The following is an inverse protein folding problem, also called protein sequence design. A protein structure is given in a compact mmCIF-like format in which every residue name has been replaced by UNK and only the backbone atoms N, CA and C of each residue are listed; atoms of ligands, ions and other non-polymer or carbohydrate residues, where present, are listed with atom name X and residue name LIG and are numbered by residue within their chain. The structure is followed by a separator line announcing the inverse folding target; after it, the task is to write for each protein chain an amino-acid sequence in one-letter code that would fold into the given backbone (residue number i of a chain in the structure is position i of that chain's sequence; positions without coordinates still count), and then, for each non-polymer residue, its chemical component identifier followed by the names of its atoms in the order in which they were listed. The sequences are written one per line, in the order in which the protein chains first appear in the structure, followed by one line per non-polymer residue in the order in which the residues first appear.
data_IF_528253042013
#
_entry.id   IF_528253042013
#
_cell.length_a   1.000
_cell.length_b   1.000
_cell.length_c   1.000
_cell.angle_alpha   90.00
_cell.angle_beta   90.00
_cell.angle_gamma   90.00
#
_symmetry.space_group_name_H-M   'P 1'
#
loop_
_entity.id
_entity.type
_entity.pdbx_description
1 polymer ?
#
# COMPACT_ATOMS: atom_id res chain seq x y z
N UNK A 1 3.43 68.81 -37.29
CA UNK A 1 3.35 67.45 -36.26
C UNK A 1 1.94 67.69 -35.85
N UNK A 2 1.62 66.34 -35.88
CA UNK A 2 0.09 65.49 -36.10
C UNK A 2 -0.34 65.42 -34.50
N UNK A 3 -0.98 66.66 -33.43
CA UNK A 3 -1.33 65.93 -32.26
C UNK A 3 -2.14 65.04 -32.14
N UNK A 4 -1.99 63.62 -31.63
CA UNK A 4 -2.52 62.89 -31.15
C UNK A 4 -3.11 62.99 -29.84
N UNK A 5 -4.75 63.07 -29.78
CA UNK A 5 -5.41 63.28 -28.66
C UNK A 5 -5.62 62.44 -28.02
N UNK A 6 -5.04 62.16 -27.14
CA UNK A 6 -4.96 60.76 -26.29
C UNK A 6 -6.63 60.92 -25.59
N UNK A 7 -7.25 60.30 -26.11
CA UNK A 7 -8.55 60.15 -25.00
C UNK A 7 -8.44 59.52 -23.89
N UNK A 8 -8.86 59.94 -22.55
CA UNK A 8 -8.43 59.25 -21.56
C UNK A 8 -9.68 58.44 -21.39
N UNK A 9 -9.47 57.30 -20.15
CA UNK A 9 -10.40 56.14 -19.91
C UNK A 9 -11.84 57.07 -19.54
N UNK A 10 -13.09 57.14 -19.33
CA UNK A 10 -13.98 57.66 -18.71
C UNK A 10 -14.30 56.76 -17.55
N UNK A 11 -14.59 57.25 -16.15
CA UNK A 11 -15.33 56.46 -14.98
C UNK A 11 -15.49 55.69 -15.21
N UNK A 12 -16.49 55.39 -16.28
CA UNK A 12 -17.85 54.52 -16.51
C UNK A 12 -17.09 53.46 -17.24
N UNK A 13 -16.69 53.55 -17.94
CA UNK A 13 -15.29 52.50 -18.65
C UNK A 13 -14.44 51.57 -17.66
N UNK A 14 -13.78 52.48 -16.55
CA UNK A 14 -13.47 51.86 -15.44
C UNK A 14 -13.64 51.18 -15.17
N UNK A 15 -15.47 51.36 -14.40
CA UNK A 15 -16.01 50.49 -13.27
C UNK A 15 -16.46 49.70 -14.09
N UNK A 16 -17.07 49.57 -15.23
CA UNK A 16 -17.43 48.36 -16.36
C UNK A 16 -16.26 47.35 -16.38
N UNK A 17 -15.15 48.04 -16.59
CA UNK A 17 -14.06 47.45 -16.98
C UNK A 17 -13.54 46.35 -15.31
N UNK A 18 -13.81 46.76 -14.46
CA UNK A 18 -13.39 46.12 -12.85
C UNK A 18 -15.20 45.28 -12.49
N UNK A 19 -15.50 45.53 -13.31
CA UNK A 19 -16.75 44.50 -12.89
C UNK A 19 -16.66 43.33 -13.72
N UNK A 20 -16.82 43.43 -15.28
CA UNK A 20 -15.93 42.36 -15.99
C UNK A 20 -15.04 41.51 -15.56
N UNK A 21 -13.81 42.06 -15.36
CA UNK A 21 -12.72 41.28 -14.24
C UNK A 21 -13.31 40.55 -13.44
N UNK A 22 -13.66 41.16 -12.46
CA UNK A 22 -14.11 40.22 -11.11
C UNK A 22 -14.89 39.10 -11.54
N UNK A 23 -16.00 39.11 -12.62
CA UNK A 23 -16.77 38.43 -13.29
C UNK A 23 -16.40 37.29 -13.67
N UNK A 24 -14.98 37.58 -14.31
CA UNK A 24 -14.34 36.98 -15.34
C UNK A 24 -13.28 36.35 -13.96
N UNK A 25 -12.67 36.31 -13.32
CA UNK A 25 -12.07 36.02 -11.66
C UNK A 25 -12.58 35.12 -11.09
N UNK A 26 -14.56 35.39 -10.71
CA UNK A 26 -15.05 34.42 -9.86
C UNK A 26 -15.35 33.08 -10.91
N UNK A 27 -15.64 33.19 -12.52
CA UNK A 27 -15.93 32.06 -13.21
C UNK A 27 -14.45 30.97 -13.78
N UNK A 28 -13.72 31.79 -13.13
CA UNK A 28 -12.25 31.11 -13.65
C UNK A 28 -12.02 29.97 -12.41
N UNK A 29 -11.90 30.86 -10.93
CA UNK A 29 -12.10 29.71 -9.25
C UNK A 29 -13.03 29.44 -9.79
N UNK A 30 -14.76 29.22 -10.04
CA UNK A 30 -15.11 28.02 -9.88
C UNK A 30 -14.63 27.18 -11.05
N UNK A 31 -14.44 27.56 -11.54
CA UNK A 31 -13.75 26.43 -12.96
C UNK A 31 -12.74 25.59 -12.02
N UNK A 32 -11.88 26.24 -11.57
CA UNK A 32 -10.29 25.80 -10.85
C UNK A 32 -10.96 24.80 -9.79
N UNK A 33 -11.60 24.63 -9.24
CA UNK A 33 -11.59 24.41 -7.76
C UNK A 33 -12.06 22.70 -8.39
N UNK A 34 -13.56 22.37 -9.01
CA UNK A 34 -13.56 20.90 -9.53
C UNK A 34 -12.58 20.14 -10.38
N UNK A 35 -11.68 21.02 -11.21
CA UNK A 35 -10.25 20.69 -11.84
C UNK A 35 -9.50 19.99 -10.35
N UNK A 36 -8.93 20.99 -10.19
CA UNK A 36 -7.94 20.80 -8.93
C UNK A 36 -8.13 19.36 -7.99
N UNK A 37 -9.99 19.35 -7.85
CA UNK A 37 -10.31 17.73 -6.86
C UNK A 37 -10.25 16.73 -7.76
N UNK A 38 -10.28 16.97 -8.90
CA UNK A 38 -10.42 15.40 -10.16
C UNK A 38 -8.82 15.12 -10.45
N UNK A 39 -8.10 16.09 -10.46
CA UNK A 39 -6.70 15.80 -10.89
C UNK A 39 -5.79 15.15 -9.04
N UNK A 40 -6.70 15.96 -8.08
CA UNK A 40 -6.20 14.92 -6.70
C UNK A 40 -6.97 13.41 -6.98
N UNK A 41 -8.13 13.42 -7.13
CA UNK A 41 -8.78 11.81 -7.05
C UNK A 41 -8.08 10.87 -8.15
N UNK A 42 -7.66 11.62 -9.36
CA UNK A 42 -6.55 10.69 -9.99
C UNK A 42 -5.15 10.38 -9.61
N UNK A 43 -4.63 11.37 -9.02
CA UNK A 43 -3.53 11.15 -8.37
C UNK A 43 -3.57 10.10 -7.09
N UNK A 44 -4.61 10.01 -6.59
CA UNK A 44 -5.28 9.02 -5.30
C UNK A 44 -5.39 7.98 -6.14
N UNK A 45 -5.69 7.60 -6.94
CA UNK A 45 -5.66 6.11 -7.83
C UNK A 45 -5.23 5.59 -8.49
N UNK A 46 -3.82 6.59 -8.94
CA UNK A 46 -2.66 6.17 -9.24
C UNK A 46 -1.81 5.42 -8.39
N UNK A 47 -2.07 6.43 -7.14
CA UNK A 47 -0.76 6.03 -6.11
C UNK A 47 -1.76 4.67 -5.61
N UNK A 48 -2.70 4.82 -5.44
CA UNK A 48 -3.64 3.58 -5.21
C UNK A 48 -3.11 2.28 -5.53
N UNK A 49 -3.25 1.86 -6.96
CA UNK A 49 -2.63 0.95 -8.42
C UNK A 49 -1.50 0.84 -8.13
N UNK A 50 -0.36 1.80 -7.82
CA UNK A 50 1.07 1.60 -7.62
C UNK A 50 1.36 0.58 -5.86
N UNK A 51 0.53 0.59 -5.31
CA UNK A 51 1.13 0.66 -3.76
C UNK A 51 0.41 -1.10 -3.76
N UNK A 52 -0.89 -1.53 -4.72
CA UNK A 52 -1.60 -2.98 -4.69
C UNK A 52 -0.71 -3.28 -5.66
N UNK A 53 0.14 -2.99 -6.81
CA UNK A 53 1.07 -3.88 -7.48
C UNK A 53 2.63 -3.90 -6.48
N UNK A 54 2.94 -3.26 -5.63
CA UNK A 54 4.07 -3.06 -5.05
C UNK A 54 3.67 -3.96 -4.01
N UNK A 55 2.58 -4.67 -3.36
CA UNK A 55 2.12 -5.35 -2.48
C UNK A 55 2.41 -6.89 -3.11
N UNK A 56 1.82 -6.64 -4.18
CA UNK A 56 1.39 -8.30 -5.02
C UNK A 56 2.88 -8.57 -5.50
N UNK A 57 3.61 -7.66 -6.02
CA UNK A 57 4.75 -8.11 -6.61
C UNK A 57 5.57 -8.81 -5.35
N UNK A 58 5.64 -7.80 -4.21
CA UNK A 58 6.08 -8.50 -3.23
C UNK A 58 6.03 -9.45 -2.51
N UNK A 59 4.44 -9.97 -2.66
CA UNK A 59 4.09 -11.35 -2.14
C UNK A 59 4.58 -12.26 -3.07
N UNK A 60 4.89 -12.12 -4.28
CA UNK A 60 4.79 -13.27 -5.07
C UNK A 60 6.06 -13.57 -5.64
N UNK A 61 7.18 -12.62 -4.69
CA UNK A 61 8.57 -13.31 -4.33
C UNK A 61 8.87 -13.64 -3.36
N UNK A 62 10.06 -14.48 -3.45
CA UNK A 62 10.53 -15.44 -2.32
C UNK A 62 11.98 -14.93 -2.39
N UNK A 63 12.79 -13.93 -1.65
CA UNK A 63 13.72 -13.42 -1.84
C UNK A 63 14.54 -14.21 -1.37
N UNK A 64 16.15 -13.88 -1.55
CA UNK A 64 17.32 -14.59 -0.87
C UNK A 64 17.51 -14.76 0.29
N UNK A 65 17.62 -15.45 1.19
CA UNK A 65 17.45 -15.75 2.56
C UNK A 65 15.89 -15.75 3.07
N UNK A 66 15.41 -16.04 2.69
CA UNK A 66 13.70 -16.46 2.79
C UNK A 66 13.81 -17.59 2.63
N UNK A 67 13.93 -18.20 1.73
CA UNK A 67 14.69 -19.94 1.25
C UNK A 67 14.38 -20.37 2.69
N UNK A 68 13.98 -21.60 2.54
CA UNK A 68 14.24 -22.50 3.31
C UNK A 68 14.87 -23.86 2.83
N UNK A 69 15.59 -24.37 3.91
CA UNK A 69 16.14 -25.59 3.16
C UNK A 69 14.96 -26.59 2.89
N UNK A 70 15.83 -27.95 1.83
CA UNK A 70 13.69 -28.38 1.25
C UNK A 70 13.18 -28.73 2.29
N UNK A 71 13.65 -29.30 3.32
CA UNK A 71 13.22 -30.41 4.48
C UNK A 71 12.62 -29.50 5.83
N UNK A 72 12.83 -28.01 5.61
CA UNK A 72 12.00 -27.49 6.51
C UNK A 72 10.54 -27.13 6.15
N UNK A 73 10.03 -27.90 7.21
CA UNK A 73 8.64 -26.98 7.61
C UNK A 73 8.08 -25.65 8.36
N UNK A 74 6.97 -24.96 7.65
CA UNK A 74 6.95 -23.30 8.01
C UNK A 74 7.40 -23.37 9.83
N UNK A 75 8.81 -23.17 10.02
CA UNK A 75 9.25 -22.87 11.16
C UNK A 75 9.04 -21.68 11.46
N UNK A 76 9.10 -21.52 13.15
CA UNK A 76 9.24 -20.40 13.77
C UNK A 76 10.57 -19.55 13.13
N UNK A 77 11.47 -19.85 12.48
CA UNK A 77 12.57 -19.29 12.26
C UNK A 77 12.38 -18.64 10.98
N UNK A 78 11.33 -18.51 10.47
CA UNK A 78 11.03 -17.63 9.21
C UNK A 78 11.67 -17.80 7.99
N UNK A 79 11.77 -18.85 7.53
CA UNK A 79 12.29 -19.68 6.47
C UNK A 79 11.01 -20.36 6.05
N UNK A 80 10.60 -19.94 4.19
CA UNK A 80 9.61 -19.71 3.73
C UNK A 80 10.11 -21.21 2.41
N UNK A 81 9.04 -22.54 2.30
CA UNK A 81 8.93 -23.36 1.12
C UNK A 81 8.69 -22.90 0.08
N UNK A 82 8.01 -21.63 0.33
CA UNK A 82 7.51 -21.50 -1.52
C UNK A 82 7.42 -19.82 -1.31
N UNK A 83 6.94 -19.22 -2.25
CA UNK A 83 6.35 -17.23 -1.86
C UNK A 83 4.98 -17.66 -1.47
N UNK A 84 4.20 -18.60 -1.56
CA UNK A 84 2.74 -18.38 -1.40
C UNK A 84 2.87 -18.65 0.70
N UNK A 85 3.94 -19.59 0.60
CA UNK A 85 4.26 -19.54 2.50
C UNK A 85 4.26 -18.32 2.97
N UNK A 86 5.11 -17.55 2.27
CA UNK A 86 5.41 -16.13 2.76
C UNK A 86 4.52 -15.20 2.60
N UNK A 87 4.02 -15.38 1.71
CA UNK A 87 3.11 -14.63 1.26
C UNK A 87 1.56 -14.85 2.57
N UNK A 88 1.65 -15.67 2.66
CA UNK A 88 0.23 -16.66 3.88
C UNK A 88 0.12 -16.20 4.80
N UNK A 89 1.71 -15.89 5.38
CA UNK A 89 2.69 -15.82 6.64
C UNK A 89 2.40 -14.47 7.05
N UNK A 90 2.83 -13.73 5.87
CA UNK A 90 2.82 -11.83 5.67
C UNK A 90 1.52 -11.50 5.66
N UNK A 91 0.59 -12.24 5.35
CA UNK A 91 -1.16 -11.75 5.81
C UNK A 91 -1.58 -11.70 6.96
N UNK A 92 -1.41 -13.08 7.28
CA UNK A 92 -1.60 -14.10 8.60
C UNK A 92 -1.40 -13.09 9.94
N UNK A 93 0.56 -12.01 9.88
CA UNK A 93 0.28 -11.02 10.11
C UNK A 93 -0.06 -10.17 10.20
N UNK A 94 -0.76 -9.80 9.86
CA UNK A 94 -1.77 -8.16 9.36
C UNK A 94 -2.51 -7.91 10.44
N UNK A 95 -2.81 -8.89 11.29
CA UNK A 95 -3.78 -8.73 12.17
C UNK A 95 -3.64 -7.26 13.74
N UNK A 96 -2.29 -7.48 13.27
CA UNK A 96 -1.54 -6.26 14.47
C UNK A 96 -0.60 -5.47 13.42
N UNK A 97 -0.74 -4.11 14.08
CA UNK A 97 0.01 -3.02 13.39
C UNK A 97 1.60 -3.18 13.23
N UNK A 98 2.31 -3.82 14.86
CA UNK A 98 3.11 -4.65 14.88
C UNK A 98 4.01 -5.47 13.86
N UNK A 99 3.33 -6.02 13.27
CA UNK A 99 3.72 -7.49 12.40
C UNK A 99 2.90 -7.08 11.25
N UNK A 100 2.16 -5.87 11.18
CA UNK A 100 1.77 -5.56 9.36
C UNK A 100 2.87 -5.38 8.01
N UNK A 101 2.50 -5.77 7.07
CA UNK A 101 3.16 -5.17 6.26
C UNK A 101 3.54 -3.81 5.82
N UNK A 102 4.07 -3.16 5.46
CA UNK A 102 4.93 -1.88 5.48
C UNK A 102 5.41 -1.48 3.41
N UNK A 103 4.59 -0.43 3.28
CA UNK A 103 5.02 -0.05 1.76
C UNK A 103 5.35 1.11 1.74
N UNK A 104 5.99 1.24 1.16
CA UNK A 104 7.08 2.29 0.95
C UNK A 104 8.33 2.87 0.01
N UNK A 105 8.47 4.42 -0.41
CA UNK A 105 9.71 4.21 -0.96
C UNK A 105 10.87 4.63 -0.24
N UNK A 106 11.92 4.29 -0.71
CA UNK A 106 13.16 5.12 -0.33
C UNK A 106 14.53 4.74 -1.36
N UNK A 107 15.64 6.28 -0.78
CA UNK A 107 16.69 6.69 -1.83
C UNK A 107 17.44 5.05 -1.52
N UNK A 108 17.73 4.29 -2.09
CA UNK A 108 18.59 3.70 -2.51
C UNK A 108 19.93 3.94 -3.12
N UNK A 109 21.35 3.88 -2.82
CA UNK A 109 22.41 4.03 -3.03
C UNK A 109 22.79 3.21 -4.23
N UNK A 110 23.04 3.67 -5.63
CA UNK A 110 23.91 2.92 -6.76
C UNK A 110 24.91 2.92 -6.51
N UNK A 111 25.84 3.72 -5.51
CA UNK A 111 27.71 3.15 -5.84
C UNK A 111 27.74 1.95 -4.36
N UNK A 112 26.67 1.35 -3.68
CA UNK A 112 27.22 0.51 -2.93
C UNK A 112 26.51 -0.60 -3.59
N UNK A 113 26.81 -1.86 -2.94
CA UNK A 113 26.19 -3.43 -3.41
C UNK A 113 24.99 -3.62 -2.92
N UNK A 114 24.43 -4.43 -3.70
CA UNK A 114 23.13 -4.77 -3.01
C UNK A 114 23.19 -5.08 -2.20
N UNK A 115 22.10 -5.37 -1.08
CA UNK A 115 22.26 -6.49 0.06
C UNK A 115 21.78 -7.22 -0.26
N UNK A 116 22.15 -9.01 1.02
CA UNK A 116 22.36 -10.30 0.60
C UNK A 116 20.57 -10.59 -0.35
N UNK A 117 19.49 -9.98 -0.11
CA UNK A 117 17.89 -10.08 -0.86
C UNK A 117 17.94 -9.54 -1.86
N UNK A 118 19.06 -8.94 -2.62
CA UNK A 118 18.95 -8.00 -3.89
C UNK A 118 18.38 -6.80 -4.02
N UNK A 119 18.08 -6.38 -2.85
CA UNK A 119 17.80 -4.59 -2.55
C UNK A 119 19.01 -3.98 -2.59
N UNK A 120 18.58 -2.24 -2.84
CA UNK A 120 19.89 -1.34 -2.52
C UNK A 120 19.85 -0.96 -0.88
N UNK A 121 21.26 -0.92 -0.61
CA UNK A 121 21.21 0.00 0.64
C UNK A 121 20.70 1.57 0.65
N UNK A 122 20.29 1.83 1.74
CA UNK A 122 19.44 2.97 2.01
C UNK A 122 20.44 4.34 1.67
N UNK A 123 20.47 5.70 1.07
CA UNK A 123 21.18 6.76 1.23
C UNK A 123 20.37 7.40 1.41
N UNK A 124 21.40 7.69 2.95
CA UNK A 124 20.83 8.73 4.09
C UNK A 124 21.43 10.70 3.16
N UNK A 125 20.57 11.20 3.78
CA UNK A 125 20.26 12.97 2.95
C UNK A 125 21.63 12.99 3.32
N UNK A 126 22.72 13.04 4.58
CA UNK A 126 23.62 13.77 4.85
C UNK A 126 25.13 13.01 3.21
N UNK A 127 24.73 12.32 3.25
CA UNK A 127 25.56 11.96 1.62
C UNK A 127 25.61 12.15 0.76
N UNK A 128 24.15 13.22 0.39
CA UNK A 128 24.61 13.52 -1.07
C UNK A 128 24.46 14.78 -1.50
N UNK A 129 25.23 14.74 -2.75
CA UNK A 129 25.24 15.98 -4.21
C UNK A 129 23.99 15.16 -4.56
N UNK A 130 23.35 16.33 -4.73
CA UNK A 130 21.31 16.33 -5.94
C UNK A 130 22.51 15.95 -7.29
N UNK A 131 21.79 14.71 -7.26
CA UNK A 131 21.86 14.07 -8.79
C UNK A 131 22.95 13.17 -8.84
N UNK A 132 23.58 12.99 -7.72
CA UNK A 132 24.50 11.87 -7.72
C UNK A 132 24.03 10.52 -7.16
N UNK A 133 24.62 9.23 -7.80
CA UNK A 133 24.21 7.93 -7.43
C UNK A 133 22.97 7.21 -6.51
N UNK A 134 21.68 8.19 -6.72
CA UNK A 134 20.84 7.31 -6.13
C UNK A 134 19.53 7.40 -7.15
N UNK A 135 18.90 5.95 -6.81
CA UNK A 135 17.52 5.55 -7.18
C UNK A 135 16.20 5.43 -6.31
N UNK A 136 15.05 5.34 -6.44
CA UNK A 136 14.01 5.65 -5.97
C UNK A 136 13.43 4.15 -5.92
N UNK A 137 13.78 3.66 -5.09
CA UNK A 137 13.28 1.76 -5.02
C UNK A 137 12.07 2.16 -4.26
N UNK A 138 10.93 0.92 -4.68
CA UNK A 138 9.67 1.10 -4.27
C UNK A 138 10.17 -0.63 -3.39
N UNK A 139 9.62 -0.62 -2.05
CA UNK A 139 10.11 -1.05 -1.23
C UNK A 139 8.39 -2.10 -0.45
N UNK A 140 8.40 -3.36 0.01
CA UNK A 140 7.49 -3.51 1.33
C UNK A 140 8.02 -4.60 2.47
N UNK A 141 7.97 -4.40 3.46
CA UNK A 141 8.46 -5.72 4.78
C UNK A 141 7.34 -5.67 5.23
N UNK A 142 7.47 -6.75 6.59
CA UNK A 142 7.26 -6.53 7.21
C UNK A 142 7.65 -5.86 8.77
N UNK A 143 6.57 -5.13 9.11
CA UNK A 143 7.19 -4.06 10.40
C UNK A 143 7.47 -4.72 11.32
N UNK A 144 7.70 -5.71 11.77
CA UNK A 144 8.90 -6.40 12.52
C UNK A 144 10.05 -6.93 11.87
N UNK A 145 10.36 -6.75 11.06
CA UNK A 145 11.95 -6.86 9.89
C UNK A 145 12.65 -5.99 10.50
N UNK A 146 13.28 -6.20 11.18
CA UNK A 146 14.63 -5.38 11.93
C UNK A 146 15.67 -4.61 10.93
N UNK A 147 15.90 -5.59 9.87
CA UNK A 147 16.93 -5.26 9.27
C UNK A 147 16.11 -4.55 8.01
N UNK A 148 15.18 -4.27 7.84
CA UNK A 148 14.69 -3.07 6.88
C UNK A 148 14.36 -1.95 7.66
N UNK A 149 15.08 -1.77 8.99
CA UNK A 149 14.06 -0.30 9.45
C UNK A 149 15.30 0.50 9.18
N UNK A 150 16.93 0.51 8.87
CA UNK A 150 17.26 1.50 8.13
C UNK A 150 16.57 2.32 6.72
N UNK A 151 15.95 1.44 6.12
CA UNK A 151 15.30 2.05 4.98
C UNK A 151 14.54 3.16 5.35
N UNK A 152 13.63 3.07 6.69
CA UNK A 152 13.02 4.25 7.02
C UNK A 152 13.69 5.77 7.13
N UNK A 153 14.84 5.64 7.23
CA UNK A 153 15.68 6.85 7.18
C UNK A 153 16.14 7.72 6.15
N UNK A 154 16.09 6.77 5.24
CA UNK A 154 15.81 7.48 3.81
C UNK A 154 14.45 7.30 3.28
N UNK A 155 13.68 7.50 3.84
CA UNK A 155 12.04 6.88 3.04
C UNK A 155 11.68 8.56 2.39
N UNK A 156 10.77 8.54 1.21
CA UNK A 156 10.60 9.25 0.57
C UNK A 156 9.02 8.93 0.22
N UNK A 157 8.45 10.32 0.65
CA UNK A 157 6.93 10.60 0.80
C UNK A 157 6.32 9.11 1.45
N UNK A 158 4.74 9.14 1.42
CA UNK A 158 4.23 8.63 2.12
C UNK A 158 4.28 7.05 2.47
N UNK A 159 4.10 6.57 3.41
CA UNK A 159 4.55 5.09 3.86
C UNK A 159 2.74 4.40 4.47
N UNK A 160 2.65 3.24 3.85
CA UNK A 160 1.38 2.73 3.96
C UNK A 160 1.76 1.28 4.29
N UNK A 161 0.68 1.07 6.13
CA UNK A 161 0.17 -0.08 6.56
C UNK A 161 -0.64 -0.68 6.26
N UNK A 162 -0.88 -1.93 6.02
CA UNK A 162 -1.90 -2.64 5.05
C UNK A 162 -2.35 -3.40 6.51
N UNK A 163 -3.50 -3.63 6.55
CA UNK A 163 -4.56 -4.31 7.15
C UNK A 163 -5.13 -5.53 6.07
N UNK A 164 -4.88 -6.73 6.47
CA UNK A 164 -5.81 -8.06 5.36
C UNK A 164 -6.73 -8.87 5.92
N UNK A 165 -7.98 -8.93 5.97
CA UNK A 165 -9.41 -9.42 6.27
C UNK A 165 -9.73 -10.27 5.07
N UNK A 166 -9.75 -11.95 5.46
CA UNK A 166 -9.99 -12.64 4.60
C UNK A 166 -11.20 -12.43 3.81
N UNK A 167 -11.73 -12.63 2.65
CA UNK A 167 -13.18 -12.62 1.96
C UNK A 167 -13.28 -14.16 1.72
N UNK A 168 -15.37 -14.30 2.18
CA UNK A 168 -15.68 -15.17 1.02
C UNK A 168 -16.70 -14.59 0.31
N UNK A 169 -16.54 -16.15 -0.53
CA UNK A 169 -17.90 -15.82 -1.86
C UNK A 169 -18.78 -16.23 -1.66
N UNK A 170 -20.09 -15.66 -0.82
CA UNK A 170 -21.26 -16.44 -1.20
C UNK A 170 -22.46 -15.94 -2.30
N UNK A 171 -22.77 -17.37 -2.58
CA UNK A 171 -23.74 -16.95 -3.78
C UNK A 171 -25.39 -16.56 -3.15
N UNK A 172 -25.84 -15.52 -2.96
CA UNK A 172 -27.17 -15.21 -2.94
C UNK A 172 -27.83 -15.27 -3.76
N UNK A 173 -29.06 -15.54 -4.67
CA UNK A 173 -30.19 -15.02 -5.33
C UNK A 173 -29.43 -14.99 -6.42
N UNK A 174 -28.49 -16.05 -7.28
CA UNK A 174 -27.73 -16.19 -8.23
C UNK A 174 -26.83 -14.83 -8.51
N UNK A 175 -26.52 -13.90 -7.28
CA UNK A 175 -25.59 -13.32 -7.44
C UNK A 175 -24.44 -13.04 -6.54
N UNK A 176 -23.32 -13.29 -7.08
CA UNK A 176 -21.97 -13.43 -6.23
C UNK A 176 -21.57 -12.27 -5.46
N UNK A 177 -21.54 -12.41 -3.93
CA UNK A 177 -21.75 -11.58 -2.64
C UNK A 177 -19.94 -11.68 -2.11
N UNK A 178 -19.30 -11.13 -2.17
CA UNK A 178 -18.31 -11.00 -0.71
C UNK A 178 -18.63 -10.81 0.39
N UNK A 179 -18.27 -11.57 1.48
CA UNK A 179 -18.25 -11.35 2.09
C UNK A 179 -17.03 -11.20 3.45
N UNK A 180 -16.17 -10.59 4.62
CA UNK A 180 -15.85 -10.73 5.47
C UNK A 180 -15.88 -12.05 6.27
N UNK A 181 -15.28 -12.86 6.17
CA UNK A 181 -15.08 -14.30 6.43
C UNK A 181 -14.74 -14.30 8.17
N UNK A 182 -13.75 -13.19 8.51
CA UNK A 182 -13.27 -13.37 9.63
C UNK A 182 -13.11 -11.27 10.36
N UNK A 183 -13.11 -11.66 11.47
CA UNK A 183 -12.29 -10.08 11.99
C UNK A 183 -12.11 -9.00 11.30
N UNK A 184 -11.76 -7.92 11.09
CA UNK A 184 -10.53 -7.02 10.22
C UNK A 184 -9.30 -7.79 10.79
N UNK A 185 -8.57 -7.69 9.30
CA UNK A 185 -6.97 -7.83 10.19
C UNK A 185 -6.79 -9.60 10.05
N UNK A 186 -8.03 -10.39 10.21
CA UNK A 186 -7.68 -11.72 10.46
C UNK A 186 -7.61 -12.42 9.19
N UNK A 187 -6.81 -13.34 8.62
CA UNK A 187 -6.69 -14.28 7.55
C UNK A 187 -6.50 -15.61 8.16
N UNK A 188 -7.90 -16.80 7.98
CA UNK A 188 -7.91 -17.96 8.79
C UNK A 188 -6.65 -19.15 9.02
N UNK A 189 -6.43 -19.05 9.74
CA UNK A 189 -5.18 -20.66 9.59
C UNK A 189 -6.40 -21.99 8.95
N UNK A 190 -5.36 -22.27 7.54
CA UNK A 190 -5.79 -23.43 6.86
C UNK A 190 -5.78 -24.66 8.18
N UNK A 191 -4.38 -25.12 9.11
CA UNK A 191 -4.08 -25.99 9.80
C UNK A 191 -5.18 -25.69 10.97
N UNK A 192 -5.71 -25.01 11.21
CA UNK A 192 -6.83 -25.03 12.57
C UNK A 192 -8.23 -25.12 12.61
N UNK A 193 -8.67 -25.92 12.40
CA UNK A 193 -9.86 -26.28 12.06
C UNK A 193 -11.33 -25.56 12.75
N UNK A 194 -10.49 -25.28 14.32
CA UNK A 194 -11.29 -24.52 14.93
C UNK A 194 -11.56 -23.26 14.97
N UNK A 195 -10.94 -22.65 14.39
CA UNK A 195 -11.64 -20.90 13.88
C UNK A 195 -13.15 -20.82 13.24
N UNK A 196 -13.51 -20.39 13.73
CA UNK A 196 -15.14 -20.23 13.59
C UNK A 196 -15.84 -19.84 12.21
N UNK A 197 -15.11 -20.55 11.42
CA UNK A 197 -15.49 -20.75 10.04
C UNK A 197 -16.33 -22.17 9.88
N UNK A 198 -17.72 -22.24 10.46
CA UNK A 198 -18.32 -23.58 10.83
C UNK A 198 -18.51 -24.67 10.03
N UNK A 199 -17.57 -24.33 7.89
CA UNK A 199 -17.60 -25.62 7.30
C UNK A 199 -16.73 -25.08 6.72
N UNK A 200 -15.97 -26.78 5.85
CA UNK A 200 -14.64 -26.59 5.04
C UNK A 200 -15.33 -26.04 4.00
N UNK A 201 -16.10 -25.74 3.28
CA UNK A 201 -16.52 -25.11 2.14
C UNK A 201 -16.29 -23.29 2.36
N UNK A 202 -16.25 -22.72 3.24
CA UNK A 202 -16.01 -21.52 3.52
C UNK A 202 -15.07 -20.67 3.25
N UNK A 203 -14.29 -21.58 3.57
CA UNK A 203 -12.41 -21.76 3.11
C UNK A 203 -12.24 -21.53 1.63
N UNK A 204 -11.90 -20.70 0.61
CA UNK A 204 -11.53 -20.64 -0.75
C UNK A 204 -10.08 -21.61 -0.96
N UNK A 205 -9.78 -22.66 0.18
CA UNK A 205 -8.84 -23.22 0.01
C UNK A 205 -9.62 -24.94 -0.48
N UNK A 206 -9.35 -25.06 -1.33
CA UNK A 206 -9.49 -26.31 -1.23
C UNK A 206 -8.09 -27.33 -0.42
N UNK A 207 -8.45 -27.30 0.62
CA UNK A 207 -7.27 -28.43 1.76
C UNK A 207 -7.73 -29.57 1.13
N UNK A 208 -7.07 -30.40 0.27
CA UNK A 208 -7.45 -32.19 1.11
C UNK A 208 -6.06 -32.83 0.27
N UNK A 209 -4.90 -32.49 0.64
CA UNK A 209 -4.14 -33.80 0.96
C UNK A 209 -4.09 -34.19 2.64
N UNK A 210 -3.83 -34.97 2.60
CA UNK A 210 -4.26 -35.96 3.43
C UNK A 210 -2.47 -35.58 4.44
N UNK A 211 -1.74 -35.04 3.68
CA UNK A 211 -0.16 -34.34 4.58
C UNK A 211 -0.51 -32.95 4.77
N UNK A 212 -1.39 -32.18 4.55
CA UNK A 212 -1.68 -30.93 5.30
C UNK A 212 -0.66 -30.01 4.31
N UNK A 213 -0.56 -30.04 3.23
CA UNK A 213 -0.08 -29.23 2.11
C UNK A 213 -1.20 -28.76 1.31
N UNK A 214 -0.93 -27.18 0.86
CA UNK A 214 -2.02 -26.44 0.62
C UNK A 214 -2.10 -26.63 -0.84
N UNK A 215 -2.31 -27.29 -1.61
CA UNK A 215 -2.73 -28.07 -3.23
C UNK A 215 -3.54 -26.87 -3.88
N UNK A 216 -2.92 -25.93 -4.72
CA UNK A 216 -4.47 -25.41 -5.26
C UNK A 216 -4.73 -24.30 -4.78
N UNK A 217 -4.09 -23.58 -3.48
CA UNK A 217 -4.89 -22.55 -2.56
C UNK A 217 -5.24 -21.16 -3.46
N UNK A 218 -5.77 -20.82 -3.62
CA UNK A 218 -6.70 -19.68 -3.77
C UNK A 218 -6.86 -18.68 -2.12
N UNK A 219 -6.27 -17.47 -2.06
CA UNK A 219 -6.68 -17.07 -0.56
C UNK A 219 -7.50 -15.83 -1.42
N UNK A 220 -8.82 -15.02 -1.34
CA UNK A 220 -9.34 -14.12 -1.40
C UNK A 220 -9.36 -13.20 -0.15
N UNK A 221 -8.69 -11.75 -0.21
CA UNK A 221 -8.75 -10.66 0.67
C UNK A 221 -9.19 -9.35 0.60
N UNK A 222 -9.70 -8.22 1.41
CA UNK A 222 -9.62 -7.30 1.19
C UNK A 222 -8.42 -6.79 2.32
N UNK A 223 -7.85 -5.97 1.27
CA UNK A 223 -6.98 -5.22 1.90
C UNK A 223 -7.46 -3.95 2.12
N UNK A 224 -7.04 -3.03 3.56
CA UNK A 224 -7.00 -1.13 3.83
C UNK A 224 -5.66 -0.75 3.69
N UNK A 225 -5.41 -0.02 3.12
CA UNK A 225 -4.40 0.65 3.24
C UNK A 225 -4.61 1.82 4.35
N UNK A 226 -3.50 2.20 5.33
CA UNK A 226 -3.23 3.12 6.43
C UNK A 226 -1.93 3.89 6.02
N UNK A 227 -2.39 5.26 5.77
CA UNK A 227 -0.93 6.25 5.34
C UNK A 227 -0.33 5.96 7.24
N UNK A 228 0.45 6.70 7.51
CA UNK A 228 1.48 6.72 8.55
C UNK A 228 1.65 7.42 8.21
N UNK A 229 1.59 8.50 10.19
CA UNK A 229 1.89 10.29 9.63
C UNK A 229 3.49 9.46 10.17
N UNK A 230 3.94 8.94 10.67
CA UNK A 230 5.43 8.62 11.25
C UNK A 230 5.89 7.17 11.51
N UNK A 231 7.09 6.85 11.04
CA UNK A 231 7.58 5.24 10.50
C UNK A 231 8.37 4.69 11.78
N UNK A 232 7.96 5.71 12.77
CA UNK A 232 9.05 4.65 13.80
C UNK A 232 8.13 2.97 14.21
N UNK A 233 9.00 1.97 14.08
CA UNK A 233 8.81 0.64 14.66
C UNK A 233 8.53 0.69 15.68
N UNK A 234 9.35 0.93 16.58
CA UNK A 234 9.04 1.03 18.32
C UNK A 234 7.41 1.58 18.27
N UNK A 235 6.60 2.73 17.91
CA UNK A 235 5.74 3.30 18.44
C UNK A 235 4.52 2.21 17.36
N UNK A 236 4.91 1.81 16.42
CA UNK A 236 4.10 0.95 15.90
C UNK A 236 3.63 -0.37 16.20
N UNK A 237 4.81 -0.95 17.49
CA UNK A 237 4.66 -2.11 18.35
C UNK A 237 3.58 -1.77 19.57
N UNK A 238 3.06 -0.82 19.79
CA UNK A 238 2.30 -0.03 21.03
C UNK A 238 1.18 0.40 20.20
N UNK A 239 0.97 0.11 18.84
CA UNK A 239 -0.32 1.09 18.21
C UNK A 239 -1.40 -0.16 17.76
N UNK A 240 -2.61 0.23 18.02
CA UNK A 240 -3.86 -0.56 17.51
C UNK A 240 -4.63 0.06 16.10
N UNK A 241 -5.06 -0.67 15.55
CA UNK A 241 -5.41 -0.02 14.04
C UNK A 241 -6.69 0.48 14.49
N UNK A 242 -7.37 0.63 15.45
CA UNK A 242 -7.91 1.52 16.22
C UNK A 242 -7.62 2.74 16.00
N UNK A 243 -6.56 3.48 16.68
CA UNK A 243 -5.85 4.55 16.98
C UNK A 243 -5.42 4.78 15.36
N UNK A 244 -5.13 4.12 14.59
CA UNK A 244 -4.40 5.13 12.93
C UNK A 244 -6.04 5.50 12.49
N UNK A 245 -5.71 6.59 11.28
CA UNK A 245 -6.16 7.16 10.74
C UNK A 245 -7.48 6.19 10.10
N UNK A 246 -8.48 6.46 9.59
CA UNK A 246 -9.41 5.15 8.37
C UNK A 246 -8.43 5.06 7.09
N UNK A 247 -8.62 4.07 6.78
CA UNK A 247 -8.13 3.69 5.70
C UNK A 247 -8.18 4.73 4.38
N UNK A 248 -7.34 4.64 3.56
CA UNK A 248 -7.41 6.00 2.33
C UNK A 248 -7.90 5.08 1.43
N UNK A 249 -7.83 3.98 0.51
CA UNK A 249 -8.76 2.70 0.23
C UNK A 249 -8.32 0.98 0.51
N UNK A 250 -9.32 0.62 0.18
CA UNK A 250 -9.67 -0.62 0.42
C UNK A 250 -9.68 -1.60 -1.25
N UNK A 251 -9.02 -2.58 -1.15
CA UNK A 251 -9.38 -3.43 -2.47
C UNK A 251 -9.35 -5.06 -2.08
N UNK A 252 -10.34 -5.81 -3.17
CA UNK A 252 -10.07 -6.70 -2.82
C UNK A 252 -9.12 -7.39 -3.74
N UNK A 253 -8.47 -8.88 -3.03
CA UNK A 253 -7.14 -9.06 -4.21
C UNK A 253 -7.43 -10.44 -3.79
N UNK A 254 -6.69 -11.28 -4.68
CA UNK A 254 -6.91 -12.86 -5.04
C UNK A 254 -5.12 -13.32 -4.64
N UNK A 255 -5.08 -14.14 -3.96
CA UNK A 255 -2.82 -14.47 -4.08
C UNK A 255 -3.55 -16.11 -4.49
N UNK A 256 -2.68 -16.31 -5.35
CA UNK A 256 -2.61 -17.71 -5.71
C UNK A 256 -1.42 -18.15 -5.62
N UNK A 257 -1.32 -19.68 -5.27
CA UNK A 257 -0.47 -20.50 -5.45
C UNK A 257 0.74 -20.94 -6.77
#
# INVERSE_FOLDING_TARGET
MKSRNYRGFTLTETVLAIGVVGVLLVVFVAMFFPARRAVQAALTVQESDRVVRMLTAELNILRPGERADANARISTNKKYISAFDKAYYWMMGTAQPSTTILIYNYRGDLTKALRQDGTYTPLFKSETIPGSGSVLVSAACRADNKERWEDFRAVVGPVFAVRMTQLIVRYESNKMKYELALEPGRIGNPYNYKSRISKPEDYVYNVKDKRGDVWGAEVMYYAEFFQLTSVDPARLSKTEWKKLKKPIFGRNLVFRR
#
